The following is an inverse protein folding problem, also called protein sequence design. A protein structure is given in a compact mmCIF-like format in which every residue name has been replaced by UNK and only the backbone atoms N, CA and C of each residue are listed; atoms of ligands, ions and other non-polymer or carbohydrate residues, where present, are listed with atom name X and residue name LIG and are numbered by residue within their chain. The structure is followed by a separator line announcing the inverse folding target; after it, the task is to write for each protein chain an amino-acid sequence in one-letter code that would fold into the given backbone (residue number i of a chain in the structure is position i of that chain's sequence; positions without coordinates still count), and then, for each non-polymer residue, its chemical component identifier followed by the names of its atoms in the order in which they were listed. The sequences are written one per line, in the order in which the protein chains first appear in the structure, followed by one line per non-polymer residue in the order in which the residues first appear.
data_IF_904592534748
#
_entry.id   IF_904592534748
#
_cell.length_a   1.000
_cell.length_b   1.000
_cell.length_c   1.000
_cell.angle_alpha   90.00
_cell.angle_beta   90.00
_cell.angle_gamma   90.00
#
_symmetry.space_group_name_H-M   'P 1'
#
loop_
_entity.id
_entity.type
_entity.pdbx_description
1 polymer ?
#
# COMPACT_ATOMS: atom_id res chain seq x y z
N UNK A 1 -21.06 -3.25 -6.95
CA UNK A 1 -20.06 -2.39 -7.06
C UNK A 1 -18.49 -3.65 -6.25
N UNK A 2 -17.51 -3.60 -6.91
CA UNK A 2 -17.01 -4.89 -6.65
C UNK A 2 -15.99 -3.79 -5.67
N UNK A 3 -15.96 -4.25 -4.85
CA UNK A 3 -14.76 -3.76 -3.26
C UNK A 3 -13.26 -4.77 -3.83
N UNK A 4 -12.14 -4.31 -3.92
CA UNK A 4 -11.10 -5.08 -4.52
C UNK A 4 -11.48 -5.88 -3.29
N UNK A 5 -10.72 -7.44 -3.89
CA UNK A 5 -11.06 -8.44 -3.09
C UNK A 5 -9.80 -8.49 -2.08
N UNK A 6 -9.87 -8.59 -1.01
CA UNK A 6 -8.81 -8.81 0.12
C UNK A 6 -8.92 -10.07 -0.10
N UNK A 7 -7.26 -10.27 -0.73
CA UNK A 7 -7.19 -11.74 -1.16
C UNK A 7 -6.72 -12.03 0.44
N UNK A 8 -7.04 -13.22 1.00
CA UNK A 8 -7.29 -13.44 2.28
C UNK A 8 -5.66 -13.50 2.72
N UNK A 9 -5.22 -12.81 3.74
CA UNK A 9 -3.82 -12.57 4.38
C UNK A 9 -2.71 -11.33 3.47
N UNK A 10 -3.48 -10.75 2.44
CA UNK A 10 -2.90 -10.03 1.92
C UNK A 10 -3.29 -8.59 2.02
N UNK A 11 -1.99 -8.02 3.14
CA UNK A 11 -2.56 -6.58 3.43
C UNK A 11 -2.01 -5.32 2.32
N UNK A 12 -3.31 -4.26 2.08
CA UNK A 12 -2.66 -3.48 1.43
C UNK A 12 -1.30 -2.48 1.75
N UNK A 13 -0.68 -2.29 0.66
CA UNK A 13 0.61 -1.09 1.26
C UNK A 13 1.46 -0.99 0.45
N UNK A 14 2.71 -0.11 0.32
CA UNK A 14 3.36 0.49 -0.58
C UNK A 14 4.80 0.62 -0.25
N UNK A 15 5.58 0.56 -1.20
CA UNK A 15 7.17 -0.09 -1.37
C UNK A 15 7.89 1.07 -1.58
N UNK A 16 8.73 2.25 -1.23
CA UNK A 16 9.88 2.51 -1.84
C UNK A 16 11.12 1.76 -2.68
N UNK A 17 11.05 1.64 -4.03
CA UNK A 17 12.01 0.78 -4.59
C UNK A 17 13.64 1.20 -4.99
N UNK A 18 13.48 2.65 -3.98
CA UNK A 18 15.21 2.78 -4.13
C UNK A 18 15.75 2.53 -2.76
N UNK A 19 14.79 3.13 -1.90
CA UNK A 19 15.09 2.55 -0.29
C UNK A 19 14.65 1.12 0.80
N UNK A 20 13.58 0.02 -0.25
CA UNK A 20 13.15 -0.71 0.13
C UNK A 20 12.17 -0.81 1.70
N UNK A 21 12.12 0.48 2.10
CA UNK A 21 10.96 0.62 2.92
C UNK A 21 9.58 0.19 2.57
N UNK A 22 8.95 -0.53 3.72
CA UNK A 22 7.35 -0.60 3.26
C UNK A 22 6.74 -0.12 4.02
N UNK A 23 5.24 0.10 3.96
CA UNK A 23 4.66 0.79 4.86
C UNK A 23 3.19 0.04 4.20
N UNK A 24 2.52 -0.48 5.07
CA UNK A 24 0.94 -0.74 5.77
C UNK A 24 -0.05 0.00 5.33
N UNK A 25 -1.43 -0.06 4.50
CA UNK A 25 -2.10 1.06 4.59
C UNK A 25 -3.19 0.65 5.68
N UNK A 26 -3.09 2.02 6.48
CA UNK A 26 -3.72 1.83 7.44
C UNK A 26 -5.02 3.02 7.57
N UNK A 27 -6.02 2.47 8.43
CA UNK A 27 -7.26 3.98 8.62
C UNK A 27 -6.42 4.76 9.30
N UNK A 28 -7.39 5.89 9.75
CA UNK A 28 -6.78 7.59 10.15
C UNK A 28 -6.49 6.93 11.85
N UNK A 29 -7.62 5.74 11.94
CA UNK A 29 -7.09 5.27 13.67
C UNK A 29 -5.82 4.48 13.88
N UNK A 30 -5.22 4.08 12.73
CA UNK A 30 -3.87 2.97 13.09
C UNK A 30 -4.43 1.81 12.41
N UNK A 31 -5.17 1.34 12.54
CA UNK A 31 -5.96 0.11 12.07
C UNK A 31 -5.21 -0.16 10.66
N UNK A 32 -5.53 -1.53 10.18
CA UNK A 32 -5.05 -1.99 8.63
C UNK A 32 -6.21 -1.71 8.01
N UNK A 33 -5.77 -1.05 6.58
CA UNK A 33 -6.69 -0.72 5.87
C UNK A 33 -6.91 -2.04 4.79
N UNK A 34 -8.48 -2.12 4.34
CA UNK A 34 -8.98 -2.88 3.57
C UNK A 34 -8.50 -2.83 2.04
N UNK A 35 -7.97 -1.22 1.98
CA UNK A 35 -7.86 -0.23 0.71
C UNK A 35 -6.63 -0.13 0.68
N UNK A 36 -5.66 0.40 -0.78
CA UNK A 36 -4.88 1.29 -0.64
C UNK A 36 -5.01 2.57 -0.05
N UNK A 37 -4.93 3.34 0.98
CA UNK A 37 -5.10 4.11 1.50
C UNK A 37 -3.79 5.46 1.75
N UNK A 38 -3.22 6.17 1.31
CA UNK A 38 -1.88 6.99 0.96
C UNK A 38 -1.70 7.92 3.15
N UNK A 39 -2.80 8.10 3.42
CA UNK A 39 -2.77 7.85 5.10
C UNK A 39 -2.24 7.43 5.45
N UNK A 40 -1.09 8.18 6.73
CA UNK A 40 -0.41 7.52 7.36
C UNK A 40 1.17 6.80 6.80
N UNK A 41 0.90 7.04 5.56
CA UNK A 41 2.23 7.46 4.70
C UNK A 41 3.16 8.45 5.45
N UNK A 42 4.95 7.79 5.62
CA UNK A 42 5.76 8.88 6.08
C UNK A 42 6.28 10.17 5.59
N UNK A 43 5.97 10.84 6.14
CA UNK A 43 6.49 12.27 5.57
C UNK A 43 7.38 12.40 4.38
N UNK A 44 8.18 12.08 5.24
CA UNK A 44 9.57 11.79 3.92
C UNK A 44 9.15 11.57 2.35
N UNK A 45 8.40 10.83 2.49
CA UNK A 45 7.74 10.18 0.97
C UNK A 45 6.74 11.45 0.19
N UNK A 46 6.29 11.80 0.93
CA UNK A 46 4.96 12.88 0.38
C UNK A 46 5.81 13.88 -0.02
N UNK A 47 5.28 14.37 -1.48
CA UNK A 47 5.38 15.64 -1.63
C UNK A 47 4.42 16.88 -2.09
N UNK A 48 3.35 16.33 -1.85
CA UNK A 48 2.20 17.47 -1.83
C UNK A 48 1.09 16.72 -1.41
N UNK A 49 0.38 18.05 -0.10
CA UNK A 49 -0.75 17.83 0.58
C UNK A 49 -1.53 18.89 0.13
N UNK A 50 -3.35 18.69 -0.07
CA UNK A 50 -4.24 19.45 -0.06
C UNK A 50 -4.21 20.48 1.30
N UNK A 51 -5.46 21.41 1.03
CA UNK A 51 -5.66 22.33 2.28
C UNK A 51 -5.83 21.91 3.28
N UNK A 52 -6.59 20.26 3.02
CA UNK A 52 -6.96 19.67 4.32
C UNK A 52 -5.74 18.90 4.94
N UNK A 53 -4.55 18.34 4.54
CA UNK A 53 -3.30 17.84 4.70
C UNK A 53 -3.69 16.64 4.73
N UNK A 54 -4.35 16.11 3.47
CA UNK A 54 -4.61 14.80 2.61
C UNK A 54 -3.62 14.83 1.54
N UNK A 55 -2.84 13.82 1.66
CA UNK A 55 -1.60 13.47 0.50
C UNK A 55 -2.04 13.13 -0.69
N UNK A 56 -1.70 14.28 -1.78
CA UNK A 56 -2.32 14.18 -3.28
C UNK A 56 -0.96 13.77 -3.80
N UNK A 57 0.62 13.74 -3.87
CA UNK A 57 1.19 13.72 -4.69
C UNK A 57 2.23 12.70 -3.45
N UNK A 58 2.89 11.52 -3.78
CA UNK A 58 3.80 11.16 -3.58
C UNK A 58 5.30 11.25 -4.01
N UNK A 59 6.95 11.00 -3.96
CA UNK A 59 7.73 10.79 -4.39
C UNK A 59 7.85 10.12 -5.34
N UNK A 60 8.63 9.97 -6.61
CA UNK A 60 8.95 9.09 -6.95
C UNK A 60 9.43 7.95 -7.03
N UNK A 61 9.25 6.63 -7.12
CA UNK A 61 9.37 4.85 -7.27
C UNK A 61 8.59 4.39 -5.83
N UNK A 62 7.46 5.44 -5.10
CA UNK A 62 6.64 4.51 -4.63
C UNK A 62 5.67 3.87 -5.58
N UNK A 63 5.44 2.53 -4.83
CA UNK A 63 4.57 1.23 -5.58
C UNK A 63 3.61 0.93 -4.53
N UNK A 64 2.67 0.48 -5.27
CA UNK A 64 1.61 0.20 -4.73
C UNK A 64 1.51 -1.33 -4.87
N UNK A 65 1.30 -2.22 -3.72
CA UNK A 65 1.16 -3.48 -3.76
C UNK A 65 0.91 -3.97 -2.61
N UNK A 66 1.16 -5.76 -1.76
CA UNK A 66 0.45 -6.00 -1.05
C UNK A 66 1.66 -6.85 -0.15
N UNK A 67 1.70 -6.63 1.29
CA UNK A 67 2.04 -7.48 2.18
C UNK A 67 1.56 -8.66 2.74
N UNK A 68 2.14 -10.31 2.41
CA UNK A 68 1.88 -11.17 3.53
C UNK A 68 3.46 -11.94 3.81
N UNK A 69 2.97 -12.81 4.79
CA UNK A 69 3.86 -13.16 5.72
C UNK A 69 4.85 -12.42 5.60
N UNK A 70 5.21 -11.05 5.80
CA UNK A 70 6.36 -10.36 6.04
C UNK A 70 7.00 -9.90 4.25
N UNK A 71 6.85 -10.58 3.20
CA UNK A 71 7.18 -10.19 1.89
C UNK A 71 5.84 -9.37 0.98
N UNK A 72 6.88 -8.77 0.48
CA UNK A 72 6.04 -6.87 -0.32
C UNK A 72 5.52 -8.24 -2.04
N UNK A 73 4.34 -7.87 -2.44
CA UNK A 73 4.14 -8.33 -4.18
C UNK A 73 3.05 -6.90 -4.98
N UNK A 74 3.79 -7.17 -5.83
CA UNK A 74 3.22 -6.31 -6.89
C UNK A 74 2.04 -6.78 -6.94
N UNK A 75 0.64 -6.14 -7.71
CA UNK A 75 -0.26 -6.26 -8.42
C UNK A 75 -0.06 -7.43 -9.71
N UNK A 76 1.05 -7.41 -10.28
CA UNK A 76 1.55 -8.09 -11.43
C UNK A 76 1.99 -9.58 -10.92
N UNK A 77 3.09 -9.59 -9.73
CA UNK A 77 3.12 -10.95 -8.89
C UNK A 77 1.79 -11.51 -8.57
N UNK A 78 0.86 -10.66 -8.07
CA UNK A 78 -0.36 -11.11 -7.69
C UNK A 78 -1.58 -12.41 -8.67
N UNK A 79 -1.12 -11.42 -9.85
CA UNK A 79 -2.09 -12.02 -10.41
C UNK A 79 -1.16 -13.48 -11.49
N UNK A 80 -0.11 -13.44 -11.47
CA UNK A 80 0.88 -14.86 -11.31
C UNK A 80 1.08 -16.07 -10.53
N UNK A 81 0.61 -15.40 -8.89
CA UNK A 81 0.64 -16.58 -7.99
C UNK A 81 -0.71 -17.56 -8.53
N UNK A 82 -0.26 -18.97 -8.72
CA UNK A 82 -1.26 -19.85 -8.61
C UNK A 82 -1.87 -19.71 -6.72
N UNK A 83 -3.56 -20.01 -7.12
CA UNK A 83 -4.01 -20.06 -5.60
C UNK A 83 -4.37 -21.49 -5.37
N UNK A 84 -3.56 -22.22 -5.28
CA UNK A 84 -3.33 -23.73 -5.72
C UNK A 84 -2.15 -24.09 -4.76
N UNK A 85 -2.38 -24.25 -3.35
CA UNK A 85 -1.95 -24.95 -1.91
C UNK A 85 -2.80 -26.06 -0.61
#
# INVERSE_FOLDING_TARGET
MKAGAAVLGFLPAFKDINTHETHLSVNDDGSLALIHLLDGLPDHWVVERDEQGRITALKDGIVAGFMRQGRFFTRSQLAQLRWDA
#
